data_IF_043698227515
#
_entry.id   IF_043698227515
#
_cell.length_a   1.000
_cell.length_b   1.000
_cell.length_c   1.000
_cell.angle_alpha   90.00
_cell.angle_beta   90.00
_cell.angle_gamma   90.00
#
_symmetry.space_group_name_H-M   'P 1'
#
loop_
_entity.id
_entity.type
_entity.pdbx_description
1 polymer ?
#
# COMPACT_ATOMS: atom_id res chain seq x y z
N UNK A 1 20.70 -20.06 15.51
CA UNK A 1 20.55 -18.69 15.49
C UNK A 1 19.21 -17.71 16.06
N UNK A 2 19.87 -17.05 17.52
CA UNK A 2 18.92 -15.98 17.57
C UNK A 2 18.16 -14.66 16.71
N UNK A 3 17.77 -14.66 16.36
CA UNK A 3 16.77 -14.32 15.07
C UNK A 3 15.48 -13.97 15.06
N UNK A 4 14.64 -12.59 14.61
CA UNK A 4 13.23 -12.57 14.12
C UNK A 4 13.72 -11.32 13.30
N UNK A 5 12.44 -11.14 12.70
CA UNK A 5 11.87 -10.63 11.75
C UNK A 5 11.08 -9.23 12.46
N UNK A 6 11.47 -8.02 11.98
CA UNK A 6 10.69 -6.61 12.77
C UNK A 6 10.71 -6.00 11.72
N UNK A 7 8.75 -5.35 11.39
CA UNK A 7 8.91 -3.95 10.09
C UNK A 7 8.08 -3.24 10.78
N UNK A 8 8.99 -1.96 11.18
CA UNK A 8 7.71 -1.15 11.79
C UNK A 8 7.06 -0.30 10.61
N UNK A 9 5.96 -0.05 10.22
CA UNK A 9 5.20 0.18 9.24
C UNK A 9 4.94 1.68 9.56
N UNK A 10 6.10 3.02 9.10
CA UNK A 10 5.88 4.07 9.07
C UNK A 10 7.74 4.45 9.13
N UNK A 11 7.74 5.22 8.35
CA UNK A 11 9.36 5.91 8.02
C UNK A 11 9.74 6.27 9.05
N UNK A 12 11.24 6.74 9.11
CA UNK A 12 11.98 7.24 9.83
C UNK A 12 11.64 8.66 10.41
N UNK A 13 11.01 9.29 9.28
CA UNK A 13 10.92 10.62 10.26
C UNK A 13 9.34 11.11 10.85
N UNK A 14 9.18 9.77 11.54
CA UNK A 14 7.87 9.35 12.39
C UNK A 14 7.64 10.11 13.15
N UNK A 15 7.53 11.27 13.99
CA UNK A 15 7.89 11.56 15.31
C UNK A 15 7.06 10.88 16.15
N UNK A 16 5.63 10.79 16.17
CA UNK A 16 4.27 10.27 17.09
C UNK A 16 4.45 8.42 16.61
N UNK A 17 4.67 7.92 17.55
CA UNK A 17 4.41 6.47 17.23
C UNK A 17 2.71 6.14 17.58
N UNK A 18 2.15 6.73 18.32
CA UNK A 18 0.63 5.89 18.33
C UNK A 18 -0.14 5.70 17.19
N UNK A 19 -0.83 4.91 17.32
CA UNK A 19 -1.32 4.15 15.91
C UNK A 19 -0.68 4.03 14.68
N UNK A 20 0.67 3.99 15.37
CA UNK A 20 1.71 2.47 14.30
C UNK A 20 1.97 1.57 14.52
N UNK A 21 1.93 0.62 13.53
CA UNK A 21 1.69 -0.78 13.67
C UNK A 21 3.35 -1.29 13.59
N UNK A 22 3.76 -2.35 14.31
CA UNK A 22 5.24 -2.54 14.27
C UNK A 22 4.66 -3.90 14.03
N UNK A 23 5.22 -4.94 12.94
CA UNK A 23 4.97 -6.40 12.70
C UNK A 23 6.32 -7.16 12.87
N UNK A 24 5.96 -8.30 13.82
CA UNK A 24 6.97 -9.00 14.77
C UNK A 24 6.70 -10.52 13.75
N UNK A 25 7.74 -10.93 13.30
CA UNK A 25 7.66 -12.32 12.44
C UNK A 25 8.83 -13.29 12.79
N UNK A 26 7.84 -14.68 13.88
CA UNK A 26 9.42 -15.02 14.29
C UNK A 26 9.66 -16.28 13.18
N UNK A 27 11.07 -15.93 13.17
CA UNK A 27 11.67 -16.85 12.50
C UNK A 27 12.84 -17.74 13.01
N UNK A 28 13.02 -17.31 14.29
CA UNK A 28 14.10 -17.94 14.95
C UNK A 28 13.07 -18.84 16.24
N UNK A 29 13.99 -18.83 17.42
CA UNK A 29 13.77 -19.02 18.83
C UNK A 29 12.39 -17.84 19.41
N UNK A 30 11.40 -17.90 19.70
CA UNK A 30 9.83 -17.87 20.11
C UNK A 30 10.49 -16.62 21.12
N UNK A 31 11.11 -16.85 22.26
CA UNK A 31 11.61 -15.82 23.12
C UNK A 31 12.53 -14.18 22.24
N UNK A 32 12.90 -14.58 21.39
CA UNK A 32 13.52 -13.37 20.51
C UNK A 32 12.42 -12.71 20.24
N UNK A 33 11.13 -12.83 19.88
CA UNK A 33 9.96 -12.04 19.82
C UNK A 33 10.01 -11.09 20.75
N UNK A 34 9.89 -11.51 21.75
CA UNK A 34 9.18 -10.86 23.40
C UNK A 34 10.52 -10.02 23.51
N UNK A 35 11.95 -10.58 23.32
CA UNK A 35 12.86 -9.31 23.53
C UNK A 35 13.03 -8.27 22.50
N UNK A 36 12.31 -8.57 21.02
CA UNK A 36 12.24 -7.65 20.32
C UNK A 36 11.34 -6.39 20.76
N UNK A 37 9.75 -7.26 21.15
CA UNK A 37 9.09 -6.28 21.61
C UNK A 37 8.75 -5.26 22.83
N UNK A 38 9.99 -5.70 23.39
CA UNK A 38 10.46 -5.11 24.27
C UNK A 38 11.02 -3.89 24.21
N UNK A 39 11.77 -3.94 23.09
CA UNK A 39 12.44 -2.30 22.93
C UNK A 39 10.92 -1.45 22.75
N UNK A 40 10.05 -1.50 22.39
CA UNK A 40 9.17 -1.07 21.61
C UNK A 40 7.86 -0.57 23.11
N UNK A 41 8.09 -1.28 23.98
CA UNK A 41 7.43 -0.97 25.77
C UNK A 41 7.28 0.11 25.85
N UNK A 42 7.95 1.15 25.52
CA UNK A 42 7.53 2.49 25.96
C UNK A 42 6.67 3.55 25.42
N UNK A 43 6.68 2.96 23.75
CA UNK A 43 6.10 3.52 22.89
C UNK A 43 4.45 3.24 22.91
N UNK A 44 3.69 4.00 21.93
CA UNK A 44 2.66 3.81 21.91
C UNK A 44 2.11 2.67 20.79
N UNK A 45 2.90 2.45 19.89
CA UNK A 45 2.98 1.05 18.93
C UNK A 45 1.79 0.37 19.20
N UNK A 46 1.49 -0.38 18.47
CA UNK A 46 0.40 -1.27 17.43
C UNK A 46 0.97 -2.56 17.54
N UNK A 47 1.66 -3.40 18.66
CA UNK A 47 2.58 -4.62 18.15
C UNK A 47 1.96 -5.76 17.42
N UNK A 48 1.73 -6.21 16.54
CA UNK A 48 1.31 -7.21 15.46
C UNK A 48 2.51 -8.68 15.45
N UNK A 49 1.74 -9.39 15.61
CA UNK A 49 2.75 -11.23 15.90
C UNK A 49 1.87 -11.67 14.53
N UNK A 50 2.74 -12.24 13.23
CA UNK A 50 2.54 -13.06 12.34
C UNK A 50 3.27 -13.57 11.70
N UNK A 51 2.91 -14.86 11.14
CA UNK A 51 3.76 -15.91 10.57
C UNK A 51 4.74 -14.77 9.02
N UNK A 52 5.82 -15.14 8.70
CA UNK A 52 6.43 -14.38 8.24
C UNK A 52 5.71 -14.41 6.47
N UNK A 53 5.85 -15.41 6.11
CA UNK A 53 4.62 -15.50 5.24
C UNK A 53 3.41 -15.55 4.53
N UNK A 54 2.99 -15.07 5.75
CA UNK A 54 1.54 -14.03 5.45
C UNK A 54 1.82 -12.61 5.78
N UNK A 55 2.86 -11.79 6.54
CA UNK A 55 3.40 -11.14 6.24
C UNK A 55 3.67 -10.65 4.77
N UNK A 56 4.23 -11.23 4.15
CA UNK A 56 4.96 -11.27 2.67
C UNK A 56 3.75 -11.39 2.22
N UNK A 57 2.81 -12.02 2.24
CA UNK A 57 1.70 -11.90 1.82
C UNK A 57 0.65 -10.57 1.55
N UNK A 58 0.37 -10.13 2.73
CA UNK A 58 0.20 -8.46 2.75
C UNK A 58 0.70 -7.67 2.91
N UNK A 59 1.76 -7.91 2.38
CA UNK A 59 2.11 -6.16 2.28
C UNK A 59 2.88 -6.70 0.82
N UNK A 60 2.27 -7.61 -0.06
CA UNK A 60 2.63 -7.81 -1.49
C UNK A 60 1.28 -6.27 -1.78
N UNK A 61 0.18 -6.60 -0.82
CA UNK A 61 -0.91 -5.65 -1.15
C UNK A 61 -1.23 -4.04 -0.52
N UNK A 62 -0.79 -4.45 0.78
CA UNK A 62 0.14 -2.94 1.54
C UNK A 62 0.82 -2.39 0.95
N UNK A 63 1.79 -2.51 0.88
CA UNK A 63 3.02 -1.48 0.13
C UNK A 63 2.92 -2.04 -1.15
N UNK A 64 3.28 -3.06 -1.51
CA UNK A 64 3.35 -3.35 -3.35
C UNK A 64 2.26 -2.82 -4.14
N UNK A 65 1.17 -2.53 -4.10
CA UNK A 65 0.04 -2.63 -4.46
C UNK A 65 -0.41 -1.36 -4.67
N UNK A 66 -0.07 -0.59 -3.39
CA UNK A 66 -0.60 1.30 -3.47
C UNK A 66 1.09 1.94 -4.20
N UNK A 67 1.85 1.06 -4.13
CA UNK A 67 3.02 2.17 -4.36
C UNK A 67 2.96 1.91 -5.95
N UNK A 68 2.62 0.65 -6.29
CA UNK A 68 2.50 0.16 -8.04
C UNK A 68 0.89 1.45 -8.69
N UNK A 69 0.02 1.21 -7.74
CA UNK A 69 -0.96 2.52 -8.39
C UNK A 69 0.09 3.45 -8.36
N UNK A 70 0.46 4.54 -7.31
CA UNK A 70 0.85 5.69 -7.56
C UNK A 70 1.90 5.80 -8.40
N UNK A 71 2.81 5.04 -8.52
CA UNK A 71 4.25 5.10 -9.94
C UNK A 71 3.30 5.08 -10.93
N UNK A 72 2.17 3.81 -11.28
CA UNK A 72 1.41 3.70 -12.76
C UNK A 72 0.67 5.35 -12.82
N UNK A 73 0.08 5.82 -11.58
CA UNK A 73 -0.43 7.18 -11.67
C UNK A 73 0.23 8.54 -12.15
N UNK A 74 1.57 8.35 -11.54
CA UNK A 74 2.38 9.56 -12.03
C UNK A 74 3.23 9.14 -13.36
N UNK A 75 3.49 8.34 -13.63
CA UNK A 75 3.89 7.63 -14.74
C UNK A 75 2.95 7.70 -16.24
N UNK A 76 1.31 8.00 -16.04
CA UNK A 76 0.47 8.36 -17.00
C UNK A 76 0.44 9.49 -17.08
N UNK A 77 0.09 10.62 -15.70
CA UNK A 77 0.44 11.63 -15.99
C UNK A 77 1.73 12.03 -16.93
N UNK A 78 3.28 11.96 -16.75
CA UNK A 78 3.95 12.40 -17.37
C UNK A 78 4.00 12.02 -18.87
N UNK A 79 3.44 11.27 -19.40
CA UNK A 79 3.50 10.14 -21.01
C UNK A 79 1.88 11.00 -21.15
N UNK A 80 0.92 11.73 -20.16
CA UNK A 80 0.18 12.29 -21.15
C UNK A 80 0.40 13.56 -22.02
N UNK A 81 1.53 14.23 -22.14
CA UNK A 81 2.05 15.23 -22.95
C UNK A 81 1.77 16.41 -22.53
N UNK A 82 0.49 16.59 -21.52
CA UNK A 82 -0.40 17.74 -20.73
C UNK A 82 0.97 18.39 -19.64
N UNK A 83 0.81 19.82 -19.68
CA UNK A 83 1.96 20.61 -18.65
C UNK A 83 1.09 20.73 -17.65
N UNK A 84 2.27 20.26 -16.52
CA UNK A 84 1.41 19.91 -14.93
C UNK A 84 0.95 21.14 -14.70
N UNK A 85 1.52 22.63 -14.75
CA UNK A 85 0.97 23.79 -14.24
C UNK A 85 -0.54 23.65 -15.10
N UNK A 86 -0.79 23.38 -16.26
CA UNK A 86 -2.16 23.30 -16.29
C UNK A 86 -3.09 22.41 -15.54
N UNK A 87 -2.31 21.54 -15.26
CA UNK A 87 -3.45 20.67 -14.81
C UNK A 87 -3.65 21.09 -13.63
N UNK A 88 -2.75 21.56 -12.51
CA UNK A 88 -3.05 22.40 -11.17
C UNK A 88 -3.97 23.39 -11.44
N UNK A 89 -4.28 24.17 -12.42
CA UNK A 89 -5.27 25.33 -12.73
C UNK A 89 -6.44 24.90 -12.54
N UNK A 90 -6.84 23.21 -13.23
CA UNK A 90 -7.89 22.47 -13.35
C UNK A 90 -8.39 21.48 -11.98
N UNK A 91 -7.52 21.29 -11.14
CA UNK A 91 -7.02 20.40 -9.76
C UNK A 91 -8.44 20.68 -9.37
N UNK A 92 -9.04 19.08 -8.76
CA UNK A 92 -9.90 19.24 -7.80
C UNK A 92 -9.61 18.27 -6.75
N UNK A 93 -10.67 18.43 -5.63
CA UNK A 93 -10.03 18.05 -4.26
C UNK A 93 -9.97 16.20 -4.13
N UNK A 94 -9.98 15.89 -4.91
CA UNK A 94 -9.45 13.92 -5.32
C UNK A 94 -8.59 14.06 -6.01
N UNK A 95 -7.81 14.97 -6.83
CA UNK A 95 -6.67 15.03 -7.92
C UNK A 95 -5.50 15.23 -6.65
N UNK A 96 -5.44 16.29 -6.07
CA UNK A 96 -4.54 16.84 -5.07
C UNK A 96 -4.36 16.02 -4.09
N UNK A 97 -5.30 15.30 -3.48
CA UNK A 97 -4.79 14.18 -2.76
C UNK A 97 -4.42 13.30 -3.16
N UNK A 98 -4.84 12.65 -4.29
CA UNK A 98 -3.99 11.69 -4.98
C UNK A 98 -2.33 12.11 -5.25
N UNK A 99 -2.45 13.26 -5.84
CA UNK A 99 -1.22 14.12 -6.32
C UNK A 99 -0.36 14.01 -4.70
N UNK A 100 -0.67 14.68 -3.71
CA UNK A 100 0.41 14.35 -2.40
C UNK A 100 0.91 13.22 -2.08
N UNK A 101 -0.12 12.18 -2.12
CA UNK A 101 0.17 11.04 -2.15
C UNK A 101 1.40 10.43 -2.29
N UNK A 102 1.12 10.92 -4.16
CA UNK A 102 1.94 10.23 -5.36
C UNK A 102 3.01 10.47 -5.20
N UNK A 103 3.53 11.92 -4.63
CA UNK A 103 4.52 13.02 -4.47
C UNK A 103 5.54 12.41 -3.60
N UNK A 104 4.65 11.68 -2.30
CA UNK A 104 4.99 11.02 -1.29
C UNK A 104 6.46 9.96 -1.84
N UNK A 105 5.33 9.24 -2.78
CA UNK A 105 5.81 8.10 -3.12
C UNK A 105 7.45 8.17 -4.30
N UNK A 106 6.96 9.22 -5.03
CA UNK A 106 8.16 10.05 -6.05
C UNK A 106 9.53 10.52 -5.85
N UNK A 107 8.99 11.42 -4.32
CA UNK A 107 10.51 11.36 -4.13
C UNK A 107 11.23 10.55 -3.00
N UNK A 108 10.81 9.47 -2.72
CA UNK A 108 11.37 8.62 -1.99
C UNK A 108 12.93 7.52 -3.55
N UNK A 109 13.66 6.68 -2.23
CA UNK A 109 14.68 6.01 -3.01
C UNK A 109 14.26 5.30 -3.92
N UNK A 110 13.92 5.29 -5.30
CA UNK A 110 13.24 4.11 -6.59
C UNK A 110 14.07 2.74 -6.39
N UNK A 111 15.27 2.89 -6.00
CA UNK A 111 15.82 1.41 -5.44
C UNK A 111 15.01 0.49 -4.81
N UNK A 112 15.61 1.56 -3.50
CA UNK A 112 14.17 0.62 -2.54
C UNK A 112 12.52 0.39 -2.92
N UNK A 113 12.08 1.18 -3.49
CA UNK A 113 10.74 0.85 -4.34
C UNK A 113 11.08 0.00 -5.34
N UNK A 114 11.67 -0.31 -5.94
CA UNK A 114 11.95 -1.52 -6.93
C UNK A 114 12.53 -2.76 -6.01
N UNK A 115 13.03 -2.65 -4.91
CA UNK A 115 13.13 -3.49 -4.57
C UNK A 115 11.44 -4.50 -3.33
N UNK A 116 11.04 -3.63 -2.99
CA UNK A 116 9.97 -3.77 -2.38
C UNK A 116 9.16 -4.39 -3.57
N UNK A 117 8.87 -4.05 -4.90
CA UNK A 117 7.99 -4.57 -5.69
C UNK A 117 8.82 -5.95 -6.68
N UNK A 118 10.13 -5.92 -6.50
CA UNK A 118 10.91 -7.27 -7.10
C UNK A 118 10.92 -8.70 -6.68
N UNK A 119 11.59 -8.19 -4.84
CA UNK A 119 11.19 -9.09 -4.16
C UNK A 119 10.42 -9.75 -3.24
N UNK A 120 9.35 -9.01 -3.39
CA UNK A 120 7.80 -10.02 -2.59
C UNK A 120 7.62 -11.12 -3.59
N UNK A 121 7.33 -12.50 -3.16
CA UNK A 121 7.39 -14.16 -3.59
C UNK A 121 5.93 -13.70 -4.35
N UNK A 122 4.49 -12.76 -3.54
CA UNK A 122 3.16 -12.71 -3.95
C UNK A 122 2.92 -11.36 -5.01
N UNK A 123 4.30 -10.52 -5.65
CA UNK A 123 4.23 -9.40 -6.18
C UNK A 123 3.21 -9.58 -7.76
N UNK A 124 3.58 -10.56 -8.50
CA UNK A 124 2.75 -11.21 -9.50
C UNK A 124 1.39 -11.29 -9.00
N UNK A 125 1.15 -12.18 -8.15
CA UNK A 125 -0.59 -11.77 -7.38
C UNK A 125 -1.17 -10.26 -7.29
N UNK A 126 -0.22 -9.28 -6.49
CA UNK A 126 -1.08 -7.77 -6.18
C UNK A 126 -0.72 -7.56 -7.45
N UNK A 127 0.07 -7.83 -8.16
CA UNK A 127 0.17 -6.51 -9.62
C UNK A 127 -0.46 -7.16 -10.45
N UNK A 128 -0.74 -8.29 -10.78
CA UNK A 128 -2.11 -8.97 -11.58
C UNK A 128 -3.28 -7.98 -11.25
N UNK A 129 -3.43 -8.15 -9.97
CA UNK A 129 -4.90 -7.60 -9.38
C UNK A 129 -4.81 -6.32 -9.59
N UNK A 130 -4.09 -5.63 -9.89
CA UNK A 130 -4.32 -3.98 -10.12
C UNK A 130 -4.77 -4.21 -11.80
N UNK A 131 -3.63 -4.62 -12.32
CA UNK A 131 -3.51 -5.08 -14.12
C UNK A 131 -5.22 -5.39 -14.53
N UNK A 132 -6.10 -6.44 -13.85
CA UNK A 132 -7.30 -6.43 -13.94
C UNK A 132 -8.27 -5.72 -13.57
N UNK A 133 -8.07 -5.02 -12.45
CA UNK A 133 -9.15 -3.93 -12.31
C UNK A 133 -8.91 -2.82 -13.06
N UNK A 134 -7.74 -2.27 -13.79
CA UNK A 134 -7.67 -1.47 -14.63
C UNK A 134 -8.04 -2.07 -16.25
N UNK A 135 -8.28 -3.07 -16.15
CA UNK A 135 -8.84 -4.02 -17.98
C UNK A 135 -10.44 -3.78 -17.65
N UNK A 136 -10.96 -4.22 -16.35
CA UNK A 136 -12.20 -4.49 -15.95
C UNK A 136 -12.90 -2.58 -16.36
N UNK A 137 -12.34 -1.93 -15.22
CA UNK A 137 -12.75 -0.40 -15.40
C UNK A 137 -12.74 -0.15 -17.07
N UNK A 138 -11.62 -0.48 -18.25
CA UNK A 138 -11.79 -0.07 -18.96
C UNK A 138 -12.90 -0.62 -20.20
N UNK A 139 -12.52 -1.82 -19.80
CA UNK A 139 -13.30 -2.40 -20.67
C UNK A 139 -15.36 -1.72 -20.61
N UNK A 140 -15.34 -1.84 -19.13
CA UNK A 140 -17.29 -1.22 -19.30
C UNK A 140 -17.09 0.24 -19.23
N UNK A 141 -16.23 0.88 -19.35
CA UNK A 141 -16.35 2.31 -20.19
C UNK A 141 -16.15 2.36 -21.74
N UNK A 142 -14.92 1.32 -22.68
CA UNK A 142 -15.24 1.38 -23.78
C UNK A 142 -16.40 0.58 -24.30
N UNK A 143 -16.88 0.03 -23.95
CA UNK A 143 -18.51 -1.10 -24.45
C UNK A 143 -19.49 -0.59 -23.53
N UNK A 144 -19.51 0.59 -22.79
CA UNK A 144 -20.77 0.99 -22.47
C UNK A 144 -21.67 0.65 -21.37
N UNK A 145 -20.97 -0.25 -20.25
CA UNK A 145 -21.19 -1.03 -19.48
C UNK A 145 -21.75 -0.41 -18.33
N UNK A 146 -22.53 0.48 -18.05
CA UNK A 146 -22.82 0.79 -16.83
C UNK A 146 -23.39 0.04 -15.84
N UNK A 147 -24.01 -1.21 -16.00
CA UNK A 147 -24.65 -2.17 -15.43
C UNK A 147 -22.93 -2.65 -14.15
N UNK A 148 -22.10 -3.28 -15.12
CA UNK A 148 -20.64 -3.63 -14.88
C UNK A 148 -20.37 -2.82 -14.18
N UNK A 149 -19.73 -1.14 -14.81
CA UNK A 149 -19.34 -0.43 -13.92
C UNK A 149 -19.68 0.07 -12.22
N UNK A 150 -20.87 -0.11 -12.78
CA UNK A 150 -21.79 0.39 -11.26
C UNK A 150 -21.57 -0.70 -9.98
N UNK A 151 -21.79 -2.64 -10.56
CA UNK A 151 -21.33 -3.30 -9.78
C UNK A 151 -19.85 -3.25 -9.11
N UNK A 152 -19.12 -3.16 -10.05
CA UNK A 152 -17.19 -2.28 -9.88
C UNK A 152 -17.26 -1.59 -8.38
N UNK A 153 -18.10 -0.43 -8.75
CA UNK A 153 -18.06 0.49 -7.54
C UNK A 153 -18.56 -0.34 -6.18
N UNK A 154 -19.53 -0.68 -6.63
CA UNK A 154 -20.29 -1.59 -5.24
C UNK A 154 -19.59 -2.63 -4.69
N UNK A 155 -18.84 -3.93 -5.24
CA UNK A 155 -17.96 -4.36 -4.34
C UNK A 155 -16.78 -3.81 -4.12
N UNK A 156 -16.35 -2.31 -4.74
CA UNK A 156 -15.47 -1.63 -3.89
C UNK A 156 -16.05 -1.03 -2.34
N UNK A 157 -17.24 -0.46 -2.45
CA UNK A 157 -18.01 0.20 -1.43
C UNK A 157 -18.12 -1.28 -0.07
N UNK A 158 -18.33 -2.66 -0.64
CA UNK A 158 -18.60 -3.17 0.24
C UNK A 158 -17.08 -3.56 0.91
N UNK A 159 -16.31 -3.57 0.08
CA UNK A 159 -15.16 -3.82 0.85
C UNK A 159 -14.45 -3.21 2.09
N UNK A 160 -14.28 -1.62 1.44
CA UNK A 160 -13.82 -0.55 2.41
C UNK A 160 -14.60 -0.04 3.69
N UNK A 161 -15.91 -0.38 3.42
CA UNK A 161 -17.15 -0.78 4.71
C UNK A 161 -16.81 -1.40 5.60
N UNK A 162 -16.49 -2.76 5.06
CA UNK A 162 -15.99 -3.74 6.26
C UNK A 162 -15.08 -3.56 6.97
N UNK A 163 -13.96 -2.64 6.37
CA UNK A 163 -12.59 -2.31 7.30
C UNK A 163 -12.72 -1.27 8.32
N UNK A 164 -13.73 -0.59 8.09
CA UNK A 164 -13.92 0.14 9.05
C UNK A 164 -14.82 -0.28 10.52
N UNK A 165 -15.67 -1.86 10.48
CA UNK A 165 -16.01 -2.44 11.60
C UNK A 165 -14.67 -2.99 11.87
N UNK A 166 -13.72 -3.13 11.34
CA UNK A 166 -12.50 -4.49 12.22
C UNK A 166 -11.92 -3.45 13.16
N UNK A 167 -11.77 -1.65 13.16
CA UNK A 167 -11.34 -0.61 13.66
C UNK A 167 -11.92 -0.22 15.21
N UNK A 168 -13.33 -0.88 15.30
CA UNK A 168 -13.80 -0.47 16.85
C UNK A 168 -13.81 -1.82 17.85
#
# INVERSE_FOLDING_TARGET
LRICSVHPMFGPDTELLSDRHVIFMPVGAPEVVKEARALFAQTMVQAVEMPLAEHDHLIAYVLGLSHALNIAFFTALANSGEAAPKLAQMSSTTFDRQLKIASGVANENPRLYYEIQSLNAWRGEALGALKRAVEELTRCIEEGDEIGFVAMMERGRGYLSARGQATR
#
